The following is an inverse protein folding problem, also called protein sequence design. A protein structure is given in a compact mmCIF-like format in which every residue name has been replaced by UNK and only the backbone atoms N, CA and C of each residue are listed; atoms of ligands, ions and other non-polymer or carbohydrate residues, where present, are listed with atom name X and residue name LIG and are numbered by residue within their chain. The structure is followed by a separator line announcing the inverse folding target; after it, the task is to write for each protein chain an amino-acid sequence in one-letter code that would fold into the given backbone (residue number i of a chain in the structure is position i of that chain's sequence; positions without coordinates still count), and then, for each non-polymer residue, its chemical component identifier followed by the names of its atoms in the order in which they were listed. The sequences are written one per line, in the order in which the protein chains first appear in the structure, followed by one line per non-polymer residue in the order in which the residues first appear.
data_IF_933829675854
#
_entry.id   IF_933829675854
#
_cell.length_a   1.000
_cell.length_b   1.000
_cell.length_c   1.000
_cell.angle_alpha   90.00
_cell.angle_beta   90.00
_cell.angle_gamma   90.00
#
_symmetry.space_group_name_H-M   'P 1'
#
loop_
_entity.id
_entity.type
_entity.pdbx_description
1 polymer ?
#
# COMPACT_ATOMS: atom_id res chain seq x y z
N UNK A 1 -9.22 -16.99 15.99
CA UNK A 1 -8.20 -16.81 15.98
C UNK A 1 -7.62 -17.04 14.90
N UNK A 2 -7.00 -15.90 14.25
CA UNK A 2 -6.68 -15.59 12.73
C UNK A 2 -5.16 -16.57 12.70
N UNK A 3 -4.94 -17.40 12.18
CA UNK A 3 -3.55 -17.86 11.96
C UNK A 3 -2.41 -17.08 10.89
N UNK A 4 -1.41 -17.06 10.95
CA UNK A 4 0.00 -16.49 10.09
C UNK A 4 -0.47 -17.23 9.07
N UNK A 5 -1.07 -17.90 8.13
CA UNK A 5 -1.85 -17.87 6.92
C UNK A 5 -2.70 -17.16 6.45
N UNK A 6 -3.59 -16.90 7.38
CA UNK A 6 -4.96 -15.94 7.15
C UNK A 6 -4.41 -14.67 6.97
N UNK A 7 -3.60 -14.01 7.49
CA UNK A 7 -2.86 -13.11 6.62
C UNK A 7 -1.94 -12.66 5.48
N UNK A 8 -1.63 -13.70 5.27
CA UNK A 8 -1.33 -13.80 3.92
C UNK A 8 -2.14 -14.42 2.37
N UNK A 9 -3.09 -15.07 2.58
CA UNK A 9 -4.16 -15.64 1.68
C UNK A 9 -4.44 -14.92 0.27
N UNK A 10 -4.38 -13.20 0.87
CA UNK A 10 -4.35 -12.88 -0.20
C UNK A 10 -3.43 -12.39 -1.04
N UNK A 11 -1.65 -12.25 -0.62
CA UNK A 11 -0.50 -12.26 -0.94
C UNK A 11 -0.22 -13.04 -1.90
N UNK A 12 -1.06 -14.48 -1.94
CA UNK A 12 -0.35 -15.98 -2.52
C UNK A 12 -1.53 -16.13 -4.23
N UNK A 13 -2.19 -15.26 -3.96
CA UNK A 13 -2.96 -15.45 -5.72
C UNK A 13 -2.10 -15.07 -6.94
N UNK A 14 -1.14 -15.64 -7.20
CA UNK A 14 -0.20 -15.42 -8.71
C UNK A 14 -0.99 -15.79 -10.24
N UNK A 15 -1.84 -15.51 -10.08
CA UNK A 15 -2.39 -15.45 -11.66
C UNK A 15 -2.08 -13.98 -12.00
N UNK A 16 -1.18 -13.90 -12.82
CA UNK A 16 -1.22 -12.30 -13.80
C UNK A 16 -2.48 -12.83 -14.86
N UNK A 17 -3.11 -11.69 -14.53
CA UNK A 17 -4.09 -11.99 -15.31
C UNK A 17 -4.36 -10.68 -17.00
N UNK A 18 -3.77 -9.39 -16.53
CA UNK A 18 -3.01 -8.31 -17.01
C UNK A 18 -1.61 -8.06 -17.69
N UNK A 19 -1.47 -9.12 -19.37
CA UNK A 19 -0.39 -8.62 -19.79
C UNK A 19 0.11 -7.20 -19.67
N UNK A 20 -0.34 -6.88 -20.42
CA UNK A 20 -0.57 -5.12 -20.66
C UNK A 20 -0.51 -4.13 -19.80
N UNK A 21 -0.94 -4.43 -18.74
CA UNK A 21 -0.73 -3.70 -17.26
C UNK A 21 -0.08 -4.22 -16.05
N UNK A 22 1.07 -5.36 -16.63
CA UNK A 22 1.74 -6.19 -15.38
C UNK A 22 2.37 -5.15 -14.48
N UNK A 23 2.99 -4.23 -15.21
CA UNK A 23 4.67 -3.40 -14.23
C UNK A 23 3.10 -2.89 -13.15
N UNK A 24 2.05 -2.50 -13.25
CA UNK A 24 1.44 -1.97 -11.87
C UNK A 24 0.66 -3.17 -11.36
N UNK A 25 0.14 -4.43 -11.97
CA UNK A 25 0.23 -5.34 -11.30
C UNK A 25 1.09 -5.89 -9.78
N UNK A 26 2.33 -5.80 -10.52
CA UNK A 26 3.89 -6.67 -9.90
C UNK A 26 3.90 -5.41 -8.64
N UNK A 27 3.47 -4.04 -8.98
CA UNK A 27 3.48 -3.18 -7.79
C UNK A 27 2.54 -3.13 -6.61
N UNK A 28 0.96 -3.36 -6.94
CA UNK A 28 0.55 -3.99 -6.57
C UNK A 28 0.75 -5.03 -5.19
N UNK A 29 1.47 -6.14 -5.97
CA UNK A 29 1.72 -7.23 -5.76
C UNK A 29 2.63 -7.25 -4.71
N UNK A 30 3.74 -6.50 -5.03
CA UNK A 30 5.18 -6.18 -4.03
C UNK A 30 4.21 -5.32 -2.75
N UNK A 31 3.34 -4.83 -2.81
CA UNK A 31 2.75 -3.68 -1.86
C UNK A 31 2.22 -4.64 -0.58
N UNK A 32 1.26 -5.37 -1.53
CA UNK A 32 0.84 -6.72 -0.39
C UNK A 32 1.92 -7.42 -0.05
N UNK A 33 2.61 -7.88 -0.68
CA UNK A 33 3.76 -8.38 0.52
C UNK A 33 4.24 -7.62 1.65
N UNK A 34 4.92 -6.25 1.31
CA UNK A 34 4.95 -5.90 2.24
C UNK A 34 4.14 -5.45 3.51
N UNK A 35 2.46 -5.47 3.22
CA UNK A 35 1.60 -5.40 4.02
C UNK A 35 1.76 -6.67 4.63
N UNK A 36 1.92 -7.77 4.49
CA UNK A 36 1.91 -9.05 5.09
C UNK A 36 3.09 -9.17 5.47
N UNK A 37 4.12 -8.41 5.51
CA UNK A 37 5.09 -8.28 6.06
C UNK A 37 5.28 -7.65 7.52
N UNK A 38 4.18 -6.82 7.63
CA UNK A 38 4.38 -5.80 8.54
C UNK A 38 3.12 -6.41 9.09
N UNK A 39 1.91 -6.86 8.69
CA UNK A 39 1.08 -7.35 9.75
C UNK A 39 1.72 -9.09 10.81
N UNK A 40 2.74 -9.57 10.01
CA UNK A 40 3.16 -10.80 10.65
C UNK A 40 3.70 -9.93 12.18
N UNK A 41 4.82 -9.11 11.54
CA UNK A 41 5.36 -8.27 12.52
C UNK A 41 4.70 -7.53 13.92
N UNK A 42 3.83 -6.92 13.35
CA UNK A 42 2.73 -6.58 14.44
C UNK A 42 2.31 -7.66 15.18
N UNK A 43 1.50 -8.74 14.75
CA UNK A 43 1.29 -9.65 15.76
C UNK A 43 2.23 -10.38 16.55
N UNK A 44 3.70 -10.65 15.99
CA UNK A 44 4.53 -11.43 16.52
C UNK A 44 4.92 -10.63 17.76
N UNK A 45 4.92 -9.39 17.66
CA UNK A 45 5.28 -8.39 18.67
C UNK A 45 3.92 -8.30 19.62
N UNK A 46 3.06 -8.65 19.32
CA UNK A 46 1.27 -8.45 20.31
C UNK A 46 1.93 -9.85 20.99
N UNK A 47 2.26 -10.92 20.56
CA UNK A 47 2.38 -11.96 21.09
C UNK A 47 3.81 -12.01 22.29
N UNK A 48 4.69 -11.27 21.85
CA UNK A 48 6.06 -11.24 22.65
C UNK A 48 6.06 -10.14 23.42
N UNK A 49 5.25 -9.63 24.44
CA UNK A 49 5.16 -8.42 24.23
C UNK A 49 6.34 -7.42 24.31
N UNK A 50 6.11 -7.16 22.94
CA UNK A 50 6.69 -5.88 21.96
C UNK A 50 8.39 -5.78 22.28
N UNK A 51 9.11 -6.73 22.72
CA UNK A 51 10.62 -6.95 22.07
C UNK A 51 10.94 -7.04 20.92
N UNK A 52 10.09 -6.99 20.33
CA UNK A 52 10.36 -6.68 18.57
C UNK A 52 9.82 -5.80 17.74
N UNK A 53 9.39 -4.13 18.75
CA UNK A 53 9.16 -2.92 18.46
C UNK A 53 9.41 -2.03 17.24
N UNK A 54 10.70 -2.12 16.87
CA UNK A 54 12.04 -1.95 16.28
C UNK A 54 11.81 -2.60 15.12
N UNK A 55 11.28 -3.94 14.80
CA UNK A 55 10.94 -4.85 13.59
C UNK A 55 9.82 -4.06 12.98
N UNK A 56 8.61 -4.22 13.61
CA UNK A 56 7.79 -3.45 13.39
C UNK A 56 7.81 -2.05 12.64
N UNK A 57 8.00 -0.91 12.97
CA UNK A 57 9.19 0.22 12.52
C UNK A 57 9.93 -0.38 11.48
N UNK A 58 10.61 -1.19 11.30
CA UNK A 58 11.60 -1.31 10.09
C UNK A 58 10.58 -2.00 8.74
N UNK A 59 9.40 -2.31 8.73
CA UNK A 59 8.57 -2.92 7.94
C UNK A 59 7.73 -2.07 8.06
N UNK A 60 7.45 -0.79 8.74
CA UNK A 60 6.26 -0.05 8.49
C UNK A 60 6.82 0.80 7.38
N UNK A 61 8.03 1.47 7.98
CA UNK A 61 9.39 2.16 6.92
C UNK A 61 9.62 1.54 5.68
N UNK A 62 9.25 0.71 5.93
CA UNK A 62 9.70 -0.09 4.44
C UNK A 62 8.44 -0.30 3.32
N UNK A 63 7.57 -0.35 3.86
CA UNK A 63 6.14 -0.29 3.20
C UNK A 63 5.74 1.22 3.07
N UNK A 64 5.60 2.15 3.75
CA UNK A 64 5.61 3.62 3.48
C UNK A 64 6.40 3.86 2.75
N UNK A 65 8.02 3.58 2.61
CA UNK A 65 8.79 3.76 1.41
C UNK A 65 7.97 3.41 -0.08
N UNK A 66 7.77 2.18 -0.08
CA UNK A 66 7.59 1.76 -1.51
C UNK A 66 5.94 1.92 -1.94
N UNK A 67 4.99 2.41 -0.55
CA UNK A 67 3.73 3.20 -1.22
C UNK A 67 4.05 4.21 -1.81
N UNK A 68 4.87 5.38 -1.43
CA UNK A 68 5.13 6.52 -1.80
C UNK A 68 5.46 6.35 -3.41
N UNK A 69 6.44 5.78 -3.51
CA UNK A 69 6.84 5.22 -4.96
C UNK A 69 6.15 4.66 -5.76
N UNK A 70 5.16 4.13 -5.02
CA UNK A 70 3.84 3.47 -6.23
C UNK A 70 3.33 4.69 -6.12
N UNK A 71 2.82 5.38 -5.43
CA UNK A 71 1.68 6.37 -5.66
C UNK A 71 2.72 7.16 -6.47
N UNK A 72 3.60 7.70 -6.75
CA UNK A 72 4.04 8.71 -7.96
C UNK A 72 4.34 8.16 -9.06
N UNK A 73 4.80 6.69 -9.24
CA UNK A 73 4.77 6.35 -10.42
C UNK A 73 2.82 6.32 -11.06
N UNK A 74 1.90 6.43 -10.25
CA UNK A 74 0.76 5.70 -10.53
C UNK A 74 0.10 7.27 -11.18
N UNK A 75 0.39 8.06 -10.36
CA UNK A 75 0.29 9.77 -10.68
C UNK A 75 -0.28 10.16 -12.44
N UNK A 76 1.09 10.15 -13.06
CA UNK A 76 0.86 10.32 -14.65
C UNK A 76 0.47 9.09 -15.39
N UNK A 77 -0.38 8.20 -14.45
CA UNK A 77 -1.45 6.80 -15.22
C UNK A 77 -2.78 7.36 -15.04
N UNK A 78 -2.78 8.10 -14.02
CA UNK A 78 -4.27 8.42 -13.24
C UNK A 78 -4.84 9.66 -13.65
N UNK A 79 -3.66 10.78 -14.23
CA UNK A 79 -3.69 11.74 -14.86
C UNK A 79 -4.42 11.47 -16.61
N UNK A 80 -3.82 10.44 -16.85
CA UNK A 80 -3.99 9.76 -18.34
C UNK A 80 -5.44 9.00 -18.14
N UNK A 81 -5.87 8.19 -17.14
CA UNK A 81 -6.91 7.45 -16.93
C UNK A 81 -8.51 8.53 -17.32
N UNK A 82 -8.08 9.24 -16.38
CA UNK A 82 -9.24 11.04 -15.89
C UNK A 82 -9.37 10.97 -17.34
N UNK A 83 -8.18 11.49 -18.65
CA UNK A 83 -8.43 11.49 -19.83
C UNK A 83 -9.52 10.88 -20.37
N UNK A 84 -9.00 9.51 -20.35
CA UNK A 84 -9.88 8.92 -20.84
C UNK A 84 -10.91 8.45 -20.76
N UNK A 85 -11.84 9.27 -19.82
CA UNK A 85 -13.17 9.67 -19.58
C UNK A 85 -13.92 8.81 -18.08
N UNK A 86 -12.51 8.27 -17.30
CA UNK A 86 -12.47 7.66 -15.86
C UNK A 86 -12.54 8.52 -14.83
N UNK A 87 -12.72 10.05 -14.78
CA UNK A 87 -12.71 10.91 -14.40
C UNK A 87 -13.02 10.61 -12.23
N UNK A 88 -14.36 9.90 -12.07
CA UNK A 88 -14.55 10.07 -11.04
C UNK A 88 -14.15 8.76 -10.25
N UNK A 89 -13.78 7.95 -11.00
CA UNK A 89 -13.08 6.60 -10.44
C UNK A 89 -11.91 7.42 -10.09
N UNK A 90 -11.10 7.71 -11.14
CA UNK A 90 -9.63 8.72 -10.26
C UNK A 90 -9.63 9.38 -9.39
N UNK A 91 -10.99 10.50 -9.08
CA UNK A 91 -11.09 10.84 -8.02
C UNK A 91 -11.29 9.96 -6.61
N UNK A 92 -12.08 9.18 -6.54
CA UNK A 92 -12.05 8.31 -5.74
C UNK A 92 -10.96 7.56 -5.24
N UNK A 93 -10.01 7.05 -6.11
CA UNK A 93 -8.66 6.51 -6.12
C UNK A 93 -7.44 7.34 -5.41
N UNK A 94 -7.41 8.88 -5.57
CA UNK A 94 -6.48 9.84 -5.53
C UNK A 94 -6.94 10.31 -3.61
N UNK A 95 -8.31 10.43 -3.79
CA UNK A 95 -8.81 10.33 -2.30
C UNK A 95 -8.62 9.77 -0.70
N UNK A 96 -8.71 8.12 -1.59
CA UNK A 96 -8.36 7.06 -0.73
C UNK A 96 -6.86 6.77 -0.62
N UNK A 97 -5.63 6.94 -1.55
CA UNK A 97 -4.42 6.94 -1.58
C UNK A 97 -4.13 8.55 -0.27
N UNK A 98 -4.62 9.55 -0.72
CA UNK A 98 -4.19 10.49 -0.11
C UNK A 98 -4.49 10.33 1.68
N UNK A 99 -5.76 9.34 1.85
CA UNK A 99 -6.38 8.94 3.13
C UNK A 99 -5.06 7.86 3.88
N UNK A 100 -4.54 6.80 3.03
CA UNK A 100 -3.72 6.02 3.15
C UNK A 100 -2.49 6.72 3.77
N UNK A 101 -1.80 7.41 2.94
CA UNK A 101 -0.63 8.51 3.26
C UNK A 101 -0.36 9.03 4.12
N UNK A 102 -2.04 9.50 4.76
CA UNK A 102 -1.63 10.27 5.95
C UNK A 102 -1.55 9.46 6.92
N UNK A 103 -2.37 8.22 7.05
CA UNK A 103 -2.37 7.20 8.05
C UNK A 103 -1.32 7.02 8.44
N UNK A 104 -0.28 6.69 7.23
CA UNK A 104 1.11 6.11 7.09
C UNK A 104 2.15 7.15 7.98
N UNK A 105 1.82 8.32 7.67
CA UNK A 105 2.83 9.01 8.36
C UNK A 105 2.80 9.24 9.74
N UNK A 106 1.17 9.51 9.95
CA UNK A 106 0.94 9.63 11.12
C UNK A 106 1.59 8.57 12.52
N UNK A 107 0.78 7.01 11.79
CA UNK A 107 1.56 6.12 12.60
C UNK A 107 3.23 6.03 12.72
N UNK A 108 4.05 6.41 11.91
CA UNK A 108 5.57 6.12 11.70
C UNK A 108 5.45 7.35 12.32
N UNK A 109 5.41 7.99 12.89
CA UNK A 109 5.91 9.27 13.68
C UNK A 109 5.20 8.93 15.39
N UNK A 110 4.25 8.57 15.45
CA UNK A 110 3.37 7.72 16.56
C UNK A 110 5.10 6.32 16.77
N UNK A 111 4.81 5.61 16.11
CA UNK A 111 5.63 4.59 16.04
C UNK A 111 6.94 5.31 16.85
N UNK A 112 7.37 6.13 16.20
CA UNK A 112 8.97 6.45 16.36
C UNK A 112 8.97 6.70 17.94
N UNK A 113 7.62 7.50 18.10
CA UNK A 113 7.93 7.88 19.90
C UNK A 113 7.36 7.04 20.67
N UNK A 114 6.96 6.02 20.71
CA UNK A 114 6.88 4.49 21.48
C UNK A 114 8.10 3.56 21.22
N UNK A 115 9.00 3.79 20.28
CA UNK A 115 10.07 2.88 20.39
C UNK A 115 10.95 3.68 21.05
N UNK A 116 11.00 5.13 21.15
CA UNK A 116 11.97 6.01 22.00
C UNK A 116 11.27 6.37 23.54
N UNK A 117 10.34 5.65 23.40
CA UNK A 117 9.88 6.34 25.13
C UNK A 117 10.54 5.50 26.31
N UNK A 118 10.96 5.97 26.96
CA UNK A 118 11.66 4.60 28.39
C UNK A 118 10.38 4.46 28.73
N UNK A 119 10.46 2.70 29.33
CA UNK A 119 9.41 2.11 30.00
C UNK A 119 8.61 2.05 29.05
N UNK A 120 8.09 2.55 27.64
CA UNK A 120 7.24 1.89 27.18
C UNK A 120 5.80 1.66 27.55
N UNK A 121 5.37 3.32 27.53
CA UNK A 121 3.88 3.36 28.67
C UNK A 121 2.63 2.39 28.10
N UNK A 122 2.21 1.37 28.15
CA UNK A 122 1.41 0.33 27.83
C UNK A 122 0.04 0.63 27.05
N UNK A 123 -0.33 1.97 27.64
CA UNK A 123 -1.42 2.97 26.84
C UNK A 123 -0.96 3.00 25.91
N UNK A 124 0.04 4.02 25.14
CA UNK A 124 0.66 4.57 24.00
C UNK A 124 1.02 3.21 23.16
N UNK A 125 1.05 1.94 23.46
CA UNK A 125 1.58 1.21 22.78
C UNK A 125 0.46 0.53 22.60
N UNK A 126 -0.93 0.21 23.45
CA UNK A 126 -1.94 -0.42 22.89
C UNK A 126 -2.60 0.85 21.60
N UNK A 127 -2.84 2.37 21.92
CA UNK A 127 -3.19 2.87 20.74
C UNK A 127 -2.25 2.99 19.19
N UNK A 128 -0.91 2.68 19.47
CA UNK A 128 -0.32 2.45 18.42
C UNK A 128 -0.74 0.96 17.57
N UNK A 129 -1.28 0.21 18.38
CA UNK A 129 -1.34 -1.11 17.89
C UNK A 129 -2.94 -0.83 17.02
N UNK A 130 -4.08 -0.39 17.79
CA UNK A 130 -5.22 -0.62 17.06
C UNK A 130 -5.19 0.66 16.07
N UNK A 131 -4.48 1.52 15.96
CA UNK A 131 -4.17 2.85 14.77
C UNK A 131 -3.33 1.46 13.59
N UNK A 132 -2.59 0.94 14.33
CA UNK A 132 -2.06 -0.29 13.27
C UNK A 132 -2.91 -1.45 12.19
N UNK A 133 -3.82 -2.01 13.22
CA UNK A 133 -4.71 -2.48 12.41
C UNK A 133 -5.37 -1.65 11.63
N UNK A 134 -5.82 -0.49 12.14
CA UNK A 134 -7.05 0.21 11.69
C UNK A 134 -5.92 0.43 10.22
N UNK A 135 -5.15 0.86 10.08
CA UNK A 135 -4.36 1.16 8.55
C UNK A 135 -4.34 0.08 7.96
N UNK A 136 -3.80 -1.35 8.55
CA UNK A 136 -3.62 -2.53 7.78
C UNK A 136 -5.10 -2.52 6.68
N UNK A 137 -5.63 -2.30 7.82
CA UNK A 137 -7.36 -2.83 7.25
C UNK A 137 -7.72 -1.91 6.00
N UNK A 138 -7.54 -0.28 6.27
CA UNK A 138 -7.56 0.35 5.00
C UNK A 138 -6.96 0.34 3.75
N UNK A 139 -5.54 0.05 4.10
CA UNK A 139 -5.00 -0.39 3.04
C UNK A 139 -5.03 -1.61 2.44
N UNK A 140 -5.33 -2.70 2.63
CA UNK A 140 -6.10 -4.15 2.46
C UNK A 140 -7.07 -3.64 1.08
N UNK A 141 -8.13 -2.77 2.02
CA UNK A 141 -9.74 -2.49 0.70
C UNK A 141 -8.54 -1.90 0.03
N UNK A 142 -7.95 -0.86 -0.04
CA UNK A 142 -7.78 0.38 -1.31
C UNK A 142 -6.54 -0.91 -2.38
N UNK A 143 -5.82 -1.45 -1.63
CA UNK A 143 -5.22 -2.46 -2.80
C UNK A 143 -6.45 -3.52 -3.52
N UNK A 144 -7.30 -3.90 -2.48
CA UNK A 144 -8.11 -4.51 -3.34
C UNK A 144 -8.98 -4.19 -4.41
N UNK A 145 -9.24 -2.71 -3.68
CA UNK A 145 -9.95 -2.35 -5.20
C UNK A 145 -9.26 -1.92 -6.06
N UNK A 146 -8.00 -1.26 -6.29
CA UNK A 146 -7.03 -1.44 -7.24
C UNK A 146 -7.35 -2.57 -8.30
N UNK A 147 -6.65 -3.74 -7.33
CA UNK A 147 -6.62 -5.39 -8.06
C UNK A 147 -7.52 -5.28 -8.45
N UNK A 148 -9.12 -5.56 -8.14
CA UNK A 148 -10.33 -6.25 -8.26
C UNK A 148 -11.56 -5.16 -8.97
N UNK A 149 -11.23 -4.13 -8.71
CA UNK A 149 -11.92 -2.83 -9.59
C UNK A 149 -11.27 -2.09 -10.72
N UNK A 150 -10.37 -1.24 -10.15
CA UNK A 150 -10.23 -0.96 -11.09
C UNK A 150 -9.07 -1.43 -12.32
N UNK A 151 -8.34 -2.17 -11.72
CA UNK A 151 -7.43 -3.18 -13.22
C UNK A 151 -8.35 -3.31 -14.23
N UNK A 152 -9.02 -3.97 -13.95
CA UNK A 152 -10.08 -4.98 -14.76
C UNK A 152 -10.88 -3.93 -15.62
N UNK A 153 -11.71 -2.99 -15.09
CA UNK A 153 -11.86 -1.41 -15.60
C UNK A 153 -11.35 -0.74 -16.54
N UNK A 154 -9.57 -0.56 -16.60
CA UNK A 154 -8.68 -0.37 -17.24
C UNK A 154 -9.03 -1.32 -18.52
N UNK A 155 -8.96 -2.40 -18.21
CA UNK A 155 -8.45 -3.80 -19.01
C UNK A 155 -9.77 -3.84 -19.80
N UNK A 156 -10.75 -3.91 -19.44
CA UNK A 156 -11.90 -3.45 -20.21
C UNK A 156 -12.31 -2.77 -20.99
N UNK A 157 -12.39 -1.23 -20.77
CA UNK A 157 -11.98 0.16 -21.61
C UNK A 157 -11.64 0.43 -22.32
N UNK A 158 -10.11 0.07 -21.93
CA UNK A 158 -9.00 0.25 -23.00
C UNK A 158 -8.46 -0.11 -23.89
N UNK A 159 -8.17 0.55 -24.60
CA UNK A 159 -7.58 -0.28 -26.27
C UNK A 159 -6.14 -0.69 -25.69
N UNK A 160 -5.43 -1.92 -26.24
CA UNK A 160 -4.25 -2.05 -26.25
C UNK A 160 -3.12 -1.21 -26.52
N UNK A 161 -3.29 0.15 -27.25
CA UNK A 161 -2.65 1.35 -27.31
C UNK A 161 -2.67 1.93 -25.88
N UNK A 162 -3.63 2.26 -25.42
CA UNK A 162 -4.06 2.76 -24.17
C UNK A 162 -3.50 2.28 -23.31
N UNK A 163 -3.38 0.68 -23.14
CA UNK A 163 -2.84 -0.19 -22.01
C UNK A 163 -1.72 0.07 -22.05
N UNK A 164 -0.49 0.32 -22.87
CA UNK A 164 0.54 0.07 -23.54
C UNK A 164 1.35 1.38 -23.33
N UNK A 165 0.56 2.70 -23.48
CA UNK A 165 1.00 4.06 -22.86
C UNK A 165 0.58 4.15 -21.61
N UNK A 166 -0.44 3.61 -20.78
CA UNK A 166 -0.81 3.35 -19.12
C UNK A 166 0.87 2.95 -18.71
N UNK A 167 0.90 1.40 -19.49
CA UNK A 167 2.21 0.99 -18.93
C UNK A 167 3.62 1.92 -18.61
N UNK A 168 3.85 2.43 -20.17
CA UNK A 168 4.93 3.54 -20.62
C UNK A 168 4.95 4.61 -19.12
N UNK A 169 3.34 4.76 -18.96
CA UNK A 169 3.67 6.13 -18.10
C UNK A 169 3.77 5.85 -16.52
N UNK A 170 3.40 4.55 -16.39
CA UNK A 170 3.87 3.79 -14.61
C UNK A 170 5.34 3.35 -14.84
N UNK A 171 6.00 2.96 -15.92
CA UNK A 171 7.18 2.88 -16.13
C UNK A 171 8.30 3.84 -15.83
N UNK A 172 7.45 5.09 -16.12
CA UNK A 172 8.90 6.31 -16.67
C UNK A 172 9.28 6.48 -15.40
N UNK A 173 10.44 6.54 -14.99
CA UNK A 173 11.28 7.38 -13.68
C UNK A 173 10.68 8.34 -13.87
N UNK A 174 10.43 8.85 -12.60
CA UNK A 174 9.97 10.71 -12.25
C UNK A 174 11.51 10.69 -12.20
N UNK A 175 11.80 11.79 -13.37
CA UNK A 175 13.42 12.20 -13.45
C UNK A 175 13.01 13.25 -12.14
N UNK A 176 13.72 13.25 -10.77
CA UNK A 176 13.75 14.32 -10.05
C UNK A 176 13.80 15.83 -10.33
N UNK A 177 12.84 16.54 -10.39
CA UNK A 177 13.33 18.04 -10.65
C UNK A 177 14.00 18.27 -9.31
N UNK A 178 15.37 18.01 -9.79
CA UNK A 178 16.18 18.97 -9.07
C UNK A 178 17.53 19.48 -9.70
N UNK A 179 16.59 20.32 -10.38
CA UNK A 179 17.82 21.88 -10.75
C UNK A 179 17.29 23.23 -9.80
#
# INVERSE_FOLDING_TARGET
MLTEQDYCFDCMDDHRPFENLSSYYDSLKKLRIKLCAFMRSLHYAEKRNWESMSTVLLELTALQRDLLVHNVKEESGLRFVEQEGLKKMVEVLISDQRSILQSSDTLLLEGNIVDSAIGKESLFLNLFIEKSWVFIESLREYLYKERKVFLPLIDKNFSNEQKEKWNTLFLKRTRSKNE
#
